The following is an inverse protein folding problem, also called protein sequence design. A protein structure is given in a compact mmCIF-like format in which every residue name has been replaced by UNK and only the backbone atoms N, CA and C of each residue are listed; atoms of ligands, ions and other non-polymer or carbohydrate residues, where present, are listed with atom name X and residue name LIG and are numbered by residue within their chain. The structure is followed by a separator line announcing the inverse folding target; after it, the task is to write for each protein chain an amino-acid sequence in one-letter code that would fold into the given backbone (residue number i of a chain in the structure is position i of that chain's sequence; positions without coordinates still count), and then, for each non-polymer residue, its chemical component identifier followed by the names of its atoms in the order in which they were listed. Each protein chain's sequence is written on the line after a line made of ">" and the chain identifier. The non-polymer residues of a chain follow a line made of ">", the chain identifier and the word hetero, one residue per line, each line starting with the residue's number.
data_IF_100542382032
#
_entry.id   IF_100542382032
#
_cell.length_a   1.000
_cell.length_b   1.000
_cell.length_c   1.000
_cell.angle_alpha   90.00
_cell.angle_beta   90.00
_cell.angle_gamma   90.00
#
_symmetry.space_group_name_H-M   'P 1'
#
loop_
_entity.id
_entity.type
_entity.pdbx_description
1 polymer ?
#
# COMPACT_ATOMS: atom_id res chain seq x y z
N UNK A 1 -12.01 13.67 -11.27
CA UNK A 1 -10.81 13.93 -10.90
C UNK A 1 -10.24 12.79 -10.42
N UNK A 2 -9.05 12.44 -10.37
CA UNK A 2 -8.28 11.08 -10.42
C UNK A 2 -6.82 11.95 -8.87
N UNK A 3 -6.96 10.89 -8.06
CA UNK A 3 -6.04 11.01 -6.56
C UNK A 3 -5.24 10.22 -6.93
N UNK A 4 -3.95 10.76 -6.99
CA UNK A 4 -2.49 9.98 -6.69
C UNK A 4 -1.98 9.99 -5.14
N UNK A 5 -2.10 9.39 -4.37
CA UNK A 5 -1.51 9.01 -2.85
C UNK A 5 -1.35 9.88 -2.00
N UNK A 6 -1.49 9.27 -0.60
CA UNK A 6 -0.78 9.85 0.48
C UNK A 6 0.48 8.86 0.78
N UNK A 7 1.46 9.12 1.09
CA UNK A 7 2.01 8.82 1.86
C UNK A 7 1.88 8.61 3.35
N UNK A 8 2.30 7.74 4.17
CA UNK A 8 1.92 7.28 5.75
C UNK A 8 2.68 8.74 6.17
N UNK A 9 1.49 9.43 7.40
CA UNK A 9 2.37 10.29 8.21
C UNK A 9 3.67 10.72 8.10
N UNK A 10 3.67 11.86 7.09
CA UNK A 10 5.49 12.04 7.46
C UNK A 10 4.94 13.96 7.77
N UNK A 11 5.35 14.15 9.21
CA UNK A 11 5.68 15.74 9.65
C UNK A 11 7.08 16.35 9.14
N UNK A 12 6.98 17.43 9.05
CA UNK A 12 8.09 17.93 8.81
C UNK A 12 9.54 17.56 8.80
N UNK A 13 9.79 16.25 8.93
CA UNK A 13 10.75 15.28 8.76
C UNK A 13 10.66 13.93 7.66
N UNK A 14 10.59 14.00 6.36
CA UNK A 14 10.12 12.78 5.51
C UNK A 14 10.46 11.48 6.47
N UNK A 15 9.46 10.08 6.09
CA UNK A 15 9.82 9.32 6.92
C UNK A 15 11.11 8.73 6.57
N UNK A 16 11.78 8.37 8.03
CA UNK A 16 13.10 8.18 7.96
C UNK A 16 13.08 6.50 7.40
N UNK A 17 13.40 5.74 6.67
CA UNK A 17 13.16 4.55 7.06
C UNK A 17 14.76 3.92 7.04
N UNK A 18 14.34 2.59 8.24
CA UNK A 18 15.58 2.53 9.09
C UNK A 18 16.33 1.50 8.80
N UNK A 19 16.26 0.95 7.61
CA UNK A 19 16.98 -0.12 6.86
C UNK A 19 17.01 -0.23 5.04
N UNK A 20 17.34 -1.01 4.78
CA UNK A 20 17.39 -0.92 2.75
C UNK A 20 15.85 -1.87 2.64
N UNK A 21 15.31 -1.24 1.44
CA UNK A 21 13.93 -1.87 1.46
C UNK A 21 15.07 -3.32 0.55
N UNK A 22 13.92 -4.44 0.43
CA UNK A 22 13.88 -5.04 -0.24
C UNK A 22 13.90 -5.55 -1.53
N UNK A 23 14.73 -5.74 -2.26
CA UNK A 23 14.53 -6.13 -3.89
C UNK A 23 14.13 -6.92 -4.20
N UNK A 24 13.12 -7.34 -4.84
CA UNK A 24 12.61 -8.30 -6.02
C UNK A 24 13.63 -9.22 -6.02
N UNK A 25 14.97 -9.26 -6.59
CA UNK A 25 15.73 -10.27 -6.57
C UNK A 25 16.34 -10.89 -5.77
N UNK A 26 16.61 -10.07 -4.52
CA UNK A 26 16.94 -10.60 -2.96
C UNK A 26 15.81 -11.82 -2.78
N UNK A 27 14.69 -11.08 -2.96
CA UNK A 27 13.45 -11.81 -2.39
C UNK A 27 13.92 -13.03 -2.47
N UNK A 28 13.12 -12.76 -4.44
CA UNK A 28 13.16 -14.16 -5.38
C UNK A 28 14.56 -15.22 -5.11
N UNK A 29 15.59 -15.18 -4.88
CA UNK A 29 16.87 -15.75 -5.45
C UNK A 29 17.47 -16.30 -4.19
N UNK A 30 16.99 -15.57 -2.91
CA UNK A 30 17.58 -15.95 -1.48
C UNK A 30 16.52 -16.35 -0.22
N UNK A 31 16.68 -17.37 -0.39
CA UNK A 31 16.09 -17.83 1.01
C UNK A 31 16.05 -17.87 2.63
N UNK A 32 17.06 -17.05 2.90
CA UNK A 32 17.49 -16.27 4.05
C UNK A 32 17.31 -14.51 3.96
N UNK A 33 17.05 -14.00 2.58
CA UNK A 33 16.58 -12.70 2.26
C UNK A 33 14.74 -12.45 2.59
N UNK A 34 14.54 -14.16 1.99
CA UNK A 34 12.86 -14.32 2.10
C UNK A 34 12.14 -14.46 3.54
N UNK A 35 12.93 -15.26 4.25
CA UNK A 35 13.18 -15.73 5.60
C UNK A 35 13.05 -14.38 6.90
N UNK A 36 13.65 -13.58 6.07
CA UNK A 36 14.44 -12.06 7.32
C UNK A 36 13.22 -11.31 6.64
N UNK A 37 12.38 -11.06 5.20
CA UNK A 37 11.88 -10.24 5.17
C UNK A 37 9.77 -10.76 6.02
N UNK A 38 9.78 -12.68 5.62
CA UNK A 38 8.51 -12.77 6.64
C UNK A 38 8.95 -12.43 7.59
N UNK A 39 9.67 -12.72 8.49
CA UNK A 39 10.01 -12.28 10.02
C UNK A 39 9.17 -11.35 10.35
N UNK A 40 10.21 -10.32 9.81
CA UNK A 40 9.88 -8.85 9.75
C UNK A 40 8.81 -8.56 9.72
N UNK A 41 7.96 -8.33 8.31
CA UNK A 41 6.91 -8.19 7.74
C UNK A 41 5.52 -9.17 8.81
N UNK A 42 6.18 -10.32 9.54
CA UNK A 42 4.89 -11.23 10.17
C UNK A 42 4.56 -9.92 11.48
N UNK A 43 5.88 -9.18 11.92
CA UNK A 43 5.27 -8.63 13.46
C UNK A 43 5.07 -7.07 12.90
N UNK A 44 5.40 -6.68 12.27
CA UNK A 44 5.16 -5.44 11.59
C UNK A 44 3.51 -5.27 10.75
N UNK A 45 2.85 -6.03 10.00
CA UNK A 45 1.83 -6.49 9.92
C UNK A 45 0.72 -6.13 10.94
N UNK A 46 0.67 -6.92 11.85
CA UNK A 46 0.34 -6.97 13.12
C UNK A 46 -0.53 -5.75 13.56
N UNK A 47 0.40 -4.82 13.59
CA UNK A 47 0.54 -2.95 13.60
C UNK A 47 -0.38 -2.64 12.46
N UNK A 48 0.26 -2.48 11.75
CA UNK A 48 -0.69 -2.08 10.38
C UNK A 48 -1.91 -2.42 10.07
N UNK A 49 -2.25 -3.87 10.15
CA UNK A 49 -3.65 -4.38 9.88
C UNK A 49 -4.81 -3.82 11.10
N UNK A 50 -3.75 -3.04 12.57
CA UNK A 50 -4.93 -1.81 13.27
C UNK A 50 -4.69 -0.61 13.38
N UNK A 51 -4.36 -0.24 12.17
CA UNK A 51 -4.41 1.27 11.51
C UNK A 51 -5.81 1.58 11.26
N UNK A 52 -6.06 2.55 11.42
CA UNK A 52 -7.41 3.15 10.98
C UNK A 52 -7.20 4.16 10.22
N UNK A 53 -8.29 4.28 9.17
CA UNK A 53 -8.13 5.59 7.81
C UNK A 53 -8.50 6.96 9.09
N UNK A 54 -7.54 7.83 8.28
CA UNK A 54 -7.50 9.29 8.38
C UNK A 54 -8.41 9.85 8.00
N UNK A 55 -8.38 11.39 8.85
CA UNK A 55 -9.22 12.22 8.43
C UNK A 55 -9.11 12.53 6.37
N UNK A 56 -8.50 12.36 6.15
CA UNK A 56 -8.04 12.43 4.69
C UNK A 56 -8.52 11.72 3.74
N UNK A 57 -8.45 10.44 4.26
CA UNK A 57 -9.04 9.20 3.34
C UNK A 57 -10.64 9.49 3.25
N UNK A 58 -11.41 10.16 4.64
CA UNK A 58 -12.78 10.01 4.89
C UNK A 58 -13.16 11.04 3.96
N UNK A 59 -12.22 12.20 3.93
CA UNK A 59 -12.45 13.16 2.53
C UNK A 59 -12.76 13.21 1.43
N UNK A 60 -11.60 12.14 1.21
CA UNK A 60 -11.44 11.66 -0.24
C UNK A 60 -12.49 10.73 -0.88
N UNK A 61 -12.98 9.23 0.65
CA UNK A 61 -14.14 8.62 -0.06
C UNK A 61 -15.77 9.68 0.15
N UNK A 62 -15.83 10.60 0.87
CA UNK A 62 -16.84 11.91 0.45
C UNK A 62 -17.05 12.00 -0.76
N UNK A 63 -15.84 12.77 -1.04
CA UNK A 63 -15.65 13.60 -2.20
C UNK A 63 -15.66 12.84 -3.39
N UNK A 64 -15.59 10.72 -3.40
CA UNK A 64 -15.72 10.17 -4.68
C UNK A 64 -17.44 10.02 -4.49
N UNK A 65 -18.14 9.75 -3.10
CA UNK A 65 -19.66 9.42 -3.50
C UNK A 65 -20.45 10.85 -3.49
N UNK A 66 -19.87 11.88 -3.50
CA UNK A 66 -20.35 13.09 -3.55
C UNK A 66 -19.71 13.49 -5.80
N UNK A 67 -19.17 12.54 -6.12
CA UNK A 67 -19.07 12.34 -7.65
C UNK A 67 -18.11 13.49 -8.09
N UNK A 68 -17.42 13.97 -7.30
CA UNK A 68 -16.39 14.66 -7.32
C UNK A 68 -14.85 14.00 -8.09
N UNK A 69 -14.56 12.87 -7.38
CA UNK A 69 -13.81 11.63 -7.60
C UNK A 69 -14.10 10.75 -8.60
N UNK A 70 -13.62 10.61 -9.55
CA UNK A 70 -13.62 9.26 -10.56
C UNK A 70 -13.28 8.19 -9.88
N UNK A 71 -11.84 8.15 -9.50
CA UNK A 71 -11.56 7.15 -8.58
C UNK A 71 -10.18 7.78 -8.20
N UNK A 72 -9.18 6.61 -7.28
CA UNK A 72 -8.16 6.85 -6.62
C UNK A 72 -7.27 6.08 -6.88
N UNK A 73 -5.79 6.19 -7.42
CA UNK A 73 -4.50 5.51 -7.59
C UNK A 73 -3.64 5.56 -6.32
N UNK A 74 -3.32 4.71 -5.25
CA UNK A 74 -2.56 4.60 -4.02
C UNK A 74 -1.17 4.28 -4.87
N UNK A 75 -0.26 4.83 -4.08
CA UNK A 75 1.00 3.77 -3.92
C UNK A 75 1.36 3.20 -2.51
N UNK A 76 0.00 3.40 -1.26
CA UNK A 76 -0.03 3.00 -0.73
C UNK A 76 -0.26 1.64 -0.19
N UNK A 77 0.12 0.60 0.33
CA UNK A 77 -0.62 -0.81 0.60
C UNK A 77 -0.86 -1.07 1.65
N UNK A 78 -1.13 -0.18 2.59
CA UNK A 78 -2.18 -0.77 3.87
C UNK A 78 -3.89 -0.70 3.75
N UNK A 79 -4.53 -0.44 2.34
CA UNK A 79 -6.02 -0.66 2.52
C UNK A 79 -6.45 0.23 2.96
N UNK A 80 -6.07 1.32 3.40
CA UNK A 80 -7.22 2.43 4.38
C UNK A 80 -7.79 3.47 3.73
N UNK A 81 -7.60 3.59 2.03
CA UNK A 81 -8.61 4.01 1.44
C UNK A 81 -9.91 3.14 1.11
N UNK A 82 -9.99 1.85 1.10
CA UNK A 82 -11.29 1.20 1.06
C UNK A 82 -11.55 0.63 2.36
N UNK A 83 -10.53 0.90 3.43
CA UNK A 83 -11.43 0.86 4.65
C UNK A 83 -11.98 2.26 4.90
N UNK A 84 -11.57 3.34 4.38
CA UNK A 84 -12.84 4.61 4.49
C UNK A 84 -14.05 4.53 3.90
N UNK A 85 -14.27 3.55 2.65
CA UNK A 85 -15.23 3.62 2.06
C UNK A 85 -15.47 4.07 0.38
N UNK A 86 -13.83 4.13 0.44
CA UNK A 86 -13.92 4.34 -1.10
C UNK A 86 -13.86 3.10 -2.27
N UNK A 87 -14.84 3.56 -3.21
CA UNK A 87 -15.05 2.29 -4.17
C UNK A 87 -14.04 1.69 -5.30
N UNK A 88 -13.55 3.32 -5.85
CA UNK A 88 -13.12 2.87 -6.74
C UNK A 88 -11.46 3.33 -6.43
N UNK A 89 -10.57 2.03 -5.98
CA UNK A 89 -9.10 2.51 -5.39
C UNK A 89 -8.29 1.33 -6.21
N UNK A 90 -7.35 1.98 -7.29
CA UNK A 90 -6.00 1.18 -7.68
C UNK A 90 -5.22 1.29 -7.19
N UNK A 91 -5.13 -0.09 -6.22
CA UNK A 91 -2.99 -0.04 -5.43
C UNK A 91 -2.73 0.08 -5.89
N UNK A 92 -1.65 0.71 -6.62
CA UNK A 92 -0.60 0.86 -7.62
C UNK A 92 0.35 -0.26 -7.54
N UNK A 93 1.32 0.05 -5.87
CA UNK A 93 2.02 -0.92 -5.52
C UNK A 93 1.32 -2.37 -4.91
N UNK A 94 0.39 -2.82 -4.83
CA UNK A 94 -0.40 -3.73 -3.98
C UNK A 94 -0.48 -3.84 -2.95
N UNK A 95 -1.41 -4.47 -2.11
CA UNK A 95 -2.08 -4.83 -0.77
C UNK A 95 -1.12 -5.85 0.03
N UNK A 96 -0.71 -5.67 1.22
CA UNK A 96 -0.09 -6.08 2.05
C UNK A 96 -0.93 -7.25 2.83
N UNK A 97 -2.34 -6.99 2.56
CA UNK A 97 -3.50 -8.22 3.26
C UNK A 97 -3.20 -9.43 2.23
N UNK A 98 -2.97 -9.25 1.10
CA UNK A 98 -2.63 -10.31 0.21
C UNK A 98 -1.57 -10.80 0.07
N UNK A 99 -1.23 -12.06 -0.33
CA UNK A 99 -0.20 -13.19 -0.24
C UNK A 99 -0.33 -14.13 -1.71
N UNK A 100 0.56 -13.87 -2.39
CA UNK A 100 0.79 -14.24 -3.77
C UNK A 100 1.79 -15.56 -4.19
N UNK A 101 1.59 -16.51 -4.52
CA UNK A 101 2.35 -17.92 -4.82
C UNK A 101 3.15 -17.39 -6.43
N UNK A 102 4.51 -17.01 -6.06
CA UNK A 102 5.10 -17.01 -7.40
C UNK A 102 5.07 -18.26 -8.23
N UNK A 103 4.80 -19.04 -7.93
CA UNK A 103 4.73 -20.66 -8.52
C UNK A 103 3.67 -20.91 -9.24
N UNK A 104 2.46 -20.64 -8.62
CA UNK A 104 1.31 -21.20 -8.99
C UNK A 104 0.52 -20.40 -9.03
N UNK A 105 0.87 -18.74 -8.75
CA UNK A 105 -0.09 -17.86 -9.03
C UNK A 105 -1.28 -17.58 -7.80
N UNK A 106 -1.63 -18.58 -6.97
CA UNK A 106 -2.54 -18.93 -6.09
C UNK A 106 -2.32 -17.67 -4.84
N UNK A 107 -3.49 -16.93 -4.61
CA UNK A 107 -3.53 -15.88 -3.77
C UNK A 107 -4.18 -16.42 -2.46
N UNK A 108 -3.84 -15.54 -1.12
CA UNK A 108 -4.45 -15.70 0.26
C UNK A 108 -4.05 -15.10 0.69
N UNK A 109 -5.65 -14.68 1.46
CA UNK A 109 -5.40 -13.58 2.15
C UNK A 109 -4.40 -13.98 3.65
N UNK A 110 -3.88 -12.36 4.15
CA UNK A 110 -2.80 -12.78 5.33
C UNK A 110 -4.04 -12.99 6.52
N UNK A 111 -4.93 -11.85 6.76
CA UNK A 111 -5.83 -12.26 7.82
C UNK A 111 -7.36 -12.52 6.97
N UNK A 112 -8.09 -13.05 8.22
CA UNK A 112 -9.86 -12.78 7.78
C UNK A 112 -9.62 -11.43 7.91
N UNK A 113 -10.88 -11.21 6.25
CA UNK A 113 -11.13 -9.50 6.58
C UNK A 113 -11.91 -9.71 7.76
N UNK A 114 -12.17 -9.11 8.67
CA UNK A 114 -13.30 -8.34 9.27
C UNK A 114 -14.00 -8.19 7.95
N UNK A 115 -15.49 -9.23 8.15
CA UNK A 115 -16.59 -8.52 6.99
C UNK A 115 -16.32 -6.87 6.70
N UNK A 116 -16.09 -6.95 5.30
CA UNK A 116 -16.30 -5.25 4.74
C UNK A 116 -17.96 -5.86 4.27
N UNK A 117 -18.71 -4.80 4.86
CA UNK A 117 -20.43 -5.20 4.17
C UNK A 117 -20.65 -5.00 2.69
N UNK A 118 -20.69 -6.47 2.35
CA UNK A 118 -20.83 -6.35 1.05
C UNK A 118 -20.80 -7.06 0.31
N UNK A 119 -19.94 -8.45 0.54
CA UNK A 119 -19.44 -10.09 -0.09
C UNK A 119 -20.09 -10.70 0.48
N UNK A 120 -20.97 -11.18 -0.43
CA UNK A 120 -21.37 -12.25 0.30
C UNK A 120 -19.74 -13.07 0.50
N UNK A 121 -19.83 -14.08 1.59
CA UNK A 121 -19.31 -15.07 1.43
C UNK A 121 -19.63 -16.33 1.11
N UNK A 122 -19.35 -16.73 0.15
CA UNK A 122 -19.34 -18.41 -0.86
C UNK A 122 -18.91 -19.02 0.26
N UNK A 123 -20.07 -19.67 1.03
CA UNK A 123 -19.60 -20.76 2.12
C UNK A 123 -19.00 -21.86 1.51
N UNK A 124 -18.24 -22.20 1.88
CA UNK A 124 -17.32 -23.75 1.87
C UNK A 124 -15.75 -23.77 1.79
N UNK A 125 -14.67 -22.57 1.57
CA UNK A 125 -13.43 -22.82 1.79
C UNK A 125 -13.49 -21.61 2.60
N UNK A 126 -13.05 -22.59 3.96
CA UNK A 126 -12.18 -21.61 5.08
C UNK A 126 -10.96 -21.23 4.47
N UNK A 127 -10.78 -20.00 3.83
CA UNK A 127 -9.57 -19.65 3.37
C UNK A 127 -8.36 -19.40 4.63
N UNK A 128 -7.65 -20.28 4.24
CA UNK A 128 -6.36 -20.76 4.89
C UNK A 128 -5.69 -19.34 5.45
N UNK A 129 -5.95 -18.57 6.30
CA UNK A 129 -5.10 -17.70 6.83
C UNK A 129 -3.77 -17.86 6.76
N UNK A 130 -2.71 -17.15 5.95
CA UNK A 130 -1.92 -17.11 5.57
C UNK A 130 -0.65 -16.73 6.77
N UNK A 131 -0.89 -15.70 7.61
CA UNK A 131 -0.24 -15.39 8.59
C UNK A 131 -0.93 -16.45 9.82
N UNK A 132 -2.27 -17.05 9.84
CA UNK A 132 -2.58 -18.09 10.98
C UNK A 132 -1.53 -19.33 10.92
N UNK A 133 -1.17 -19.39 9.63
CA UNK A 133 -0.37 -21.21 9.18
C UNK A 133 0.92 -20.49 9.97
N UNK A 134 1.25 -18.74 9.31
CA UNK A 134 2.93 -18.81 10.09
C UNK A 134 2.81 -19.16 11.75
N UNK A 135 1.53 -18.56 12.45
CA UNK A 135 1.71 -18.17 13.74
C UNK A 135 1.78 -19.74 14.00
N UNK A 136 1.16 -20.63 13.64
CA UNK A 136 1.47 -22.16 13.79
C UNK A 136 2.70 -22.61 13.85
N UNK A 137 3.76 -22.28 12.93
CA UNK A 137 5.08 -22.65 12.38
C UNK A 137 5.55 -22.22 13.44
N UNK A 138 5.40 -20.61 14.25
CA UNK A 138 6.54 -19.96 14.87
C UNK A 138 5.57 -19.48 15.95
N UNK A 139 5.32 -20.55 17.25
CA UNK A 139 5.01 -20.69 18.11
C UNK A 139 5.65 -19.51 19.23
N UNK A 140 5.02 -18.57 19.48
CA UNK A 140 5.78 -17.51 20.85
C UNK A 140 6.42 -16.83 20.05
N UNK A 141 6.85 -16.69 19.17
CA UNK A 141 7.78 -15.64 18.06
C UNK A 141 7.37 -14.63 18.28
N UNK A 142 5.93 -14.24 17.98
CA UNK A 142 5.80 -12.44 18.34
C UNK A 142 5.47 -12.38 19.85
N UNK A 143 4.91 -13.01 20.27
CA UNK A 143 5.25 -13.04 22.06
C UNK A 143 6.83 -12.61 22.77
N UNK A 144 7.62 -13.11 22.20
CA UNK A 144 9.21 -12.67 22.60
C UNK A 144 9.71 -11.45 22.20
N UNK A 145 9.03 -11.02 21.23
CA UNK A 145 9.82 -9.90 20.49
C UNK A 145 9.23 -8.28 20.71
N UNK A 146 9.74 -7.77 21.58
CA UNK A 146 8.80 -5.81 21.93
C UNK A 146 9.66 -5.22 20.95
N UNK A 147 8.14 -5.20 20.11
CA UNK A 147 8.39 -3.75 19.10
C UNK A 147 8.14 -2.63 19.66
N UNK A 148 9.33 -1.87 19.21
CA UNK A 148 9.09 0.02 19.82
C UNK A 148 7.80 0.58 18.11
N UNK A 149 6.92 0.92 18.38
CA UNK A 149 6.56 1.12 17.77
C UNK A 149 6.99 2.53 16.53
N UNK A 150 7.77 3.19 17.01
CA UNK A 150 8.87 4.60 16.42
C UNK A 150 9.33 4.00 15.32
N UNK A 151 9.90 2.49 15.52
CA UNK A 151 10.67 2.06 14.75
C UNK A 151 10.35 0.82 13.44
N UNK A 152 8.70 0.98 13.49
CA UNK A 152 7.78 0.65 12.81
C UNK A 152 7.94 1.23 11.45
N UNK A 153 8.32 0.35 10.20
CA UNK A 153 8.60 1.41 8.77
C UNK A 153 6.67 2.08 8.51
N UNK A 154 6.53 2.73 7.64
CA UNK A 154 4.73 2.60 7.13
C UNK A 154 4.56 1.85 6.24
N UNK A 155 5.30 1.12 5.68
CA UNK A 155 4.93 -0.54 4.76
C UNK A 155 4.86 -1.60 6.10
N UNK A 156 5.29 -1.49 6.88
CA UNK A 156 5.21 -2.75 8.18
C UNK A 156 6.49 -2.86 8.36
N UNK A 157 7.42 -2.51 8.29
CA UNK A 157 8.43 -3.59 7.95
C UNK A 157 9.43 -3.51 9.41
N UNK A 158 9.94 -4.06 9.93
CA UNK A 158 10.67 -3.68 11.66
C UNK A 158 12.08 -4.62 11.43
N UNK A 159 13.10 -3.58 12.12
CA UNK A 159 14.29 -4.14 12.29
C UNK A 159 14.22 -5.67 13.30
N UNK A 160 14.69 -6.96 12.97
CA UNK A 160 15.31 -7.55 14.13
C UNK A 160 16.50 -8.22 13.97
N UNK A 161 17.03 -8.91 15.19
CA UNK A 161 18.49 -9.44 15.37
C UNK A 161 18.69 -10.67 14.44
N UNK A 162 19.63 -11.36 14.01
CA UNK A 162 19.91 -12.24 12.76
C UNK A 162 19.22 -13.45 13.76
N UNK A 163 19.60 -13.34 14.91
CA UNK A 163 19.13 -14.62 15.83
C UNK A 163 17.80 -14.98 15.99
N UNK A 164 17.30 -13.91 15.49
CA UNK A 164 15.74 -14.27 15.44
C UNK A 164 15.46 -14.57 14.52
N UNK A 165 16.03 -14.10 13.09
CA UNK A 165 15.21 -14.60 11.84
C UNK A 165 15.82 -16.33 11.35
N UNK A 166 16.91 -16.72 12.33
CA UNK A 166 17.43 -18.08 11.66
C UNK A 166 16.16 -19.16 12.43
N UNK A 167 15.66 -18.37 13.34
CA UNK A 167 14.75 -19.43 14.11
C UNK A 167 13.12 -19.33 13.32
N UNK A 168 13.02 -18.78 12.53
CA UNK A 168 11.64 -18.27 12.08
C UNK A 168 11.47 -19.26 10.65
N UNK A 169 10.23 -20.00 10.92
CA UNK A 169 9.98 -20.70 9.64
C UNK A 169 8.68 -20.38 9.01
N UNK A 170 9.33 -19.53 7.09
CA UNK A 170 8.22 -19.48 6.39
C UNK A 170 7.24 -20.61 5.52
N UNK A 171 6.42 -20.31 5.90
CA UNK A 171 5.03 -21.32 5.90
C UNK A 171 5.48 -21.33 3.80
N UNK A 172 4.81 -22.71 3.29
CA UNK A 172 4.80 -22.50 2.11
C UNK A 172 2.90 -22.43 1.41
N UNK A 173 3.34 -22.30 -0.28
CA UNK A 173 1.99 -22.46 -0.96
C UNK A 173 0.77 -23.28 -0.36
N UNK A 174 -0.24 -22.85 0.45
CA UNK A 174 -1.28 -24.22 0.50
C UNK A 174 -1.51 -24.87 -0.52
N UNK A 175 -1.61 -24.08 -1.94
CA UNK A 175 -2.04 -24.76 -2.95
C UNK A 175 -0.95 -25.99 -3.80
N UNK A 176 0.53 -25.39 -3.74
CA UNK A 176 1.39 -26.09 -4.34
C UNK A 176 2.84 -26.44 -3.34
N UNK A 177 2.87 -26.22 -2.51
CA UNK A 177 4.13 -25.92 -1.56
C UNK A 177 5.20 -25.36 -1.88
N UNK A 178 5.11 -24.52 -2.70
CA UNK A 178 6.05 -23.57 -2.86
C UNK A 178 6.34 -22.76 -1.35
N UNK A 179 7.92 -22.55 -1.45
CA UNK A 179 8.13 -21.25 -0.53
C UNK A 179 8.55 -19.85 -1.32
N UNK A 180 7.96 -19.76 -2.04
CA UNK A 180 7.93 -18.94 -3.53
C UNK A 180 6.70 -17.84 -2.88
N UNK A 181 6.00 -17.91 -1.65
CA UNK A 181 5.17 -16.74 -1.29
C UNK A 181 5.23 -15.22 -0.88
N UNK A 182 5.13 -14.23 -1.57
CA UNK A 182 5.12 -13.36 -1.72
C UNK A 182 3.86 -12.22 -1.62
N UNK A 183 3.60 -11.26 -0.56
CA UNK A 183 3.12 -10.60 -0.59
C UNK A 183 2.45 -10.02 -1.39
N UNK A 184 0.91 -9.22 -2.02
CA UNK A 184 1.02 -8.85 -3.47
C UNK A 184 1.46 -7.39 -3.57
N UNK A 185 2.67 -6.72 -3.21
CA UNK A 185 3.12 -5.69 -2.97
C UNK A 185 4.46 -5.40 -4.01
N UNK A 186 4.72 -4.25 -5.33
CA UNK A 186 5.70 -4.50 -6.09
C UNK A 186 6.53 -3.84 -5.29
N UNK A 187 7.83 -4.77 -4.97
CA UNK A 187 9.21 -4.26 -4.68
C UNK A 187 9.92 -3.45 -5.46
N UNK A 188 10.95 -3.14 -4.88
CA UNK A 188 12.36 -2.50 -5.77
C UNK A 188 12.38 -3.53 -6.73
N UNK A 189 13.02 -2.85 -7.96
CA UNK A 189 13.12 -3.46 -9.20
C UNK A 189 12.41 -4.39 -9.60
N UNK A 190 11.33 -4.72 -8.91
CA UNK A 190 9.90 -5.05 -9.88
C UNK A 190 8.96 -3.93 -10.83
N UNK A 191 8.39 -4.48 -11.90
CA UNK A 191 7.82 -3.56 -12.61
C UNK A 191 6.24 -3.81 -11.71
N UNK A 192 5.50 -2.35 -12.06
CA UNK A 192 3.68 -3.10 -11.91
C UNK A 192 3.61 -4.03 -12.95
N UNK A 193 2.62 -4.68 -11.79
CA UNK A 193 2.02 -5.59 -13.25
C UNK A 193 0.91 -4.61 -14.47
N UNK A 194 1.00 -5.25 -15.49
CA UNK A 194 0.26 -5.12 -16.63
C UNK A 194 -1.13 -4.61 -16.80
N UNK A 195 -1.72 -5.56 -16.13
CA UNK A 195 -3.71 -4.91 -15.56
C UNK A 195 -3.67 -3.89 -14.25
N UNK A 196 -2.86 -3.79 -13.79
CA UNK A 196 -2.92 -2.37 -13.01
C UNK A 196 -2.47 -1.21 -13.32
N UNK A 197 -1.19 -1.36 -14.43
CA UNK A 197 -1.33 -0.27 -15.78
C UNK A 197 -2.10 0.35 -16.08
N UNK A 198 -2.92 -0.93 -16.84
CA UNK A 198 -3.99 -0.97 -17.92
C UNK A 198 -5.34 0.24 -16.91
N UNK A 199 -5.45 -0.41 -15.82
CA UNK A 199 -6.61 0.52 -14.83
C UNK A 199 -6.38 1.54 -14.54
N UNK A 200 -4.76 1.98 -14.55
CA UNK A 200 -4.57 3.63 -14.19
C UNK A 200 -4.71 4.52 -15.28
N UNK A 201 -4.48 4.13 -16.41
CA UNK A 201 -4.52 4.66 -17.80
C UNK A 201 -6.13 4.82 -18.10
N UNK A 202 -6.86 4.01 -17.81
CA UNK A 202 -8.33 3.88 -18.01
C UNK A 202 -8.95 4.79 -16.79
N UNK A 203 -8.28 5.10 -16.09
CA UNK A 203 -9.09 5.99 -14.68
C UNK A 203 -8.45 7.26 -15.11
N UNK A 204 -7.11 7.43 -15.92
CA UNK A 204 -6.90 8.74 -16.02
C UNK A 204 -7.77 9.39 -17.59
N UNK A 205 -7.80 8.18 -18.50
CA UNK A 205 -9.04 8.75 -19.89
C UNK A 205 -10.19 8.85 -19.40
N UNK A 206 -10.68 8.34 -18.34
CA UNK A 206 -11.85 9.03 -18.07
C UNK A 206 -12.23 9.88 -17.02
N UNK A 207 -11.22 10.92 -16.39
CA UNK A 207 -10.96 11.69 -15.63
C UNK A 207 -10.74 13.02 -16.61
N UNK A 208 -11.40 14.46 -16.01
CA UNK A 208 -10.97 15.74 -16.52
C UNK A 208 -9.54 16.30 -16.28
N UNK A 209 -9.10 15.69 -14.51
CA UNK A 209 -7.99 16.19 -14.17
C UNK A 209 -7.56 15.10 -13.15
N UNK A 210 -6.24 15.38 -13.02
CA UNK A 210 -5.87 14.90 -11.53
C UNK A 210 -5.03 15.66 -10.36
N UNK A 211 -5.37 14.93 -9.23
CA UNK A 211 -5.07 15.76 -8.48
C UNK A 211 -4.28 14.75 -7.44
N UNK A 212 -3.10 15.32 -7.90
CA UNK A 212 -1.72 14.55 -6.72
C UNK A 212 -1.90 14.94 -5.19
N UNK A 213 -2.14 13.87 -4.25
CA UNK A 213 -1.97 14.27 -2.80
C UNK A 213 -1.04 13.76 -1.52
N UNK A 214 -0.62 14.35 -1.18
CA UNK A 214 0.37 14.20 -0.24
C UNK A 214 1.62 13.16 -0.88
N UNK A 215 2.19 13.01 -2.01
CA UNK A 215 3.41 12.56 -2.88
C UNK A 215 4.17 13.40 -3.14
N UNK A 216 5.89 12.65 -2.90
CA UNK A 216 6.97 13.49 -3.67
C UNK A 216 6.81 12.67 -5.03
N UNK A 217 5.99 12.44 -5.55
CA UNK A 217 6.07 11.07 -7.18
C UNK A 217 7.68 10.78 -7.06
N UNK A 218 8.59 10.71 -6.11
CA UNK A 218 10.01 10.11 -6.08
C UNK A 218 10.30 9.15 -7.18
N UNK A 219 9.35 8.25 -6.61
CA UNK A 219 9.28 6.55 -8.02
C UNK A 219 8.87 6.95 -9.00
N UNK A 220 9.43 6.23 -9.91
CA UNK A 220 8.54 6.86 -11.44
C UNK A 220 7.55 6.34 -11.83
N UNK A 221 6.53 5.35 -10.95
CA UNK A 221 5.34 4.69 -11.34
C UNK A 221 3.79 5.90 -10.96
N UNK A 222 4.50 6.37 -9.75
CA UNK A 222 3.23 7.23 -9.46
C UNK A 222 3.82 8.71 -10.57
N UNK A 223 5.35 9.20 -10.63
CA UNK A 223 5.52 10.27 -11.75
C UNK A 223 5.07 9.73 -12.91
N UNK A 224 4.96 8.35 -13.20
CA UNK A 224 4.21 8.06 -14.66
C UNK A 224 2.68 8.77 -14.77
N UNK A 225 1.72 8.97 -13.90
CA UNK A 225 0.45 9.17 -13.53
C UNK A 225 0.35 10.84 -14.32
N UNK A 226 1.08 11.63 -13.59
CA UNK A 226 1.43 13.24 -14.03
C UNK A 226 1.93 13.05 -15.27
N UNK A 227 2.97 12.66 -15.43
CA UNK A 227 3.28 12.51 -17.24
C UNK A 227 1.79 12.07 -17.91
N UNK A 228 1.48 10.92 -18.08
CA UNK A 228 0.22 10.45 -18.88
C UNK A 228 -0.80 11.34 -18.96
N UNK A 229 -1.35 11.93 -17.84
CA UNK A 229 -2.26 13.40 -17.50
C UNK A 229 -1.80 14.11 -18.43
N UNK A 230 -0.34 14.74 -18.25
CA UNK A 230 -0.07 16.21 -19.21
C UNK A 230 0.03 15.51 -20.39
N UNK A 231 0.29 14.52 -21.26
CA UNK A 231 0.06 14.00 -22.09
C UNK A 231 -1.37 14.66 -23.38
N UNK A 232 -2.40 14.00 -22.14
CA UNK A 232 -3.50 14.16 -22.38
C UNK A 232 -4.07 15.80 -22.08
N UNK A 233 -2.86 16.56 -21.87
CA UNK A 233 -3.68 18.14 -21.64
C UNK A 233 -4.74 17.80 -20.32
N UNK A 234 -4.75 17.18 -20.04
CA UNK A 234 -5.37 17.37 -18.40
C UNK A 234 -4.78 18.31 -17.43
N UNK A 235 -5.67 18.80 -16.88
CA UNK A 235 -4.82 19.73 -15.46
C UNK A 235 -4.63 18.80 -14.56
N UNK A 236 -3.18 18.93 -13.80
CA UNK A 236 -2.66 18.31 -12.63
C UNK A 236 -2.68 19.59 -11.70
N UNK A 237 -3.57 19.10 -10.48
CA UNK A 237 -2.43 19.97 -9.00
C UNK A 237 -1.83 19.32 -8.10
N UNK A 238 -1.40 19.26 -6.92
CA UNK A 238 -0.72 19.12 -6.89
C UNK A 238 -0.61 19.53 -4.28
N UNK A 239 -1.36 18.99 -3.94
CA UNK A 239 -1.52 19.13 -2.36
C UNK A 239 -0.06 18.24 -1.85
N UNK A 240 1.10 18.98 -1.16
CA UNK A 240 2.15 18.05 -0.28
C UNK A 240 2.84 19.10 0.38
N UNK A 241 3.34 18.70 1.01
CA UNK A 241 3.88 19.52 2.33
C UNK A 241 5.12 19.86 2.11
N UNK A 242 6.03 18.21 1.71
CA UNK A 242 7.34 18.81 0.72
C UNK A 242 7.60 18.86 -0.78
N UNK A 243 8.67 18.91 -0.89
CA UNK A 243 9.25 18.71 -2.36
C UNK A 243 8.79 17.87 -3.11
N UNK A 244 8.57 18.19 -4.03
CA UNK A 244 7.83 16.50 -4.89
C UNK A 244 8.63 16.84 -6.28
N UNK A 245 8.81 15.79 -7.04
CA UNK A 245 9.18 15.53 -8.19
C UNK A 245 8.52 16.09 -9.47
N UNK A 246 7.23 16.31 -9.29
CA UNK A 246 6.67 17.26 -10.48
C UNK A 246 6.44 18.46 -9.91
N UNK A 247 6.78 18.92 -9.12
CA UNK A 247 6.54 20.71 -8.94
C UNK A 247 7.00 21.65 -10.09
N UNK A 248 7.66 21.41 -10.90
CA UNK A 248 7.73 21.93 -12.32
C UNK A 248 7.17 21.56 -13.07
N UNK A 249 6.09 20.71 -13.10
CA UNK A 249 5.34 20.51 -14.18
C UNK A 249 3.78 20.39 -14.46
N UNK A 250 3.59 20.66 -12.71
CA UNK A 250 1.81 20.65 -12.48
C UNK A 250 1.27 22.61 -12.60
N UNK A 251 -0.10 22.29 -12.86
CA UNK A 251 -0.95 23.40 -13.31
C UNK A 251 -1.27 24.32 -11.54
N UNK A 252 -1.13 23.77 -10.89
CA UNK A 252 -1.67 24.46 -9.69
C UNK A 252 -0.39 23.05 -8.60
N UNK A 253 0.33 24.24 -7.69
CA UNK A 253 1.02 23.34 -6.46
C UNK A 253 0.52 24.10 -5.51
N UNK A 254 0.06 23.42 -4.52
CA UNK A 254 -0.57 24.09 -2.70
C UNK A 254 0.61 22.88 -1.92
N UNK A 255 1.62 24.25 -1.16
CA UNK A 255 2.56 23.51 -0.07
C UNK A 255 1.52 23.62 0.81
N UNK A 256 0.91 22.68 1.66
CA UNK A 256 0.42 22.62 3.22
C UNK A 256 0.54 21.31 3.46
N UNK A 257 -0.23 20.88 4.87
CA UNK A 257 -0.18 19.85 5.44
C UNK A 257 -1.45 19.36 4.85
N UNK A 258 -2.05 18.11 4.74
CA UNK A 258 -2.99 17.53 4.07
C UNK A 258 -4.56 17.86 4.61
N UNK A 259 -4.29 17.90 5.90
CA UNK A 259 -5.76 18.22 7.13
C UNK A 259 -5.77 19.49 6.85
N UNK A 260 -4.71 20.64 7.26
CA UNK A 260 -5.66 21.99 6.70
C UNK A 260 -6.17 21.80 5.17
N UNK A 261 -5.21 21.78 4.31
CA UNK A 261 -6.12 21.63 2.86
C UNK A 261 -7.29 21.13 2.67
N UNK A 262 -7.69 20.17 3.24
CA UNK A 262 -8.96 19.10 3.17
C UNK A 262 -9.93 19.74 3.80
N UNK A 263 -9.18 20.84 5.13
CA UNK A 263 -10.66 21.70 5.43
C UNK A 263 -10.96 22.73 5.40
N UNK A 264 -10.17 23.29 4.64
CA UNK A 264 -10.70 24.44 3.65
C UNK A 264 -11.62 23.86 2.09
N UNK A 265 -10.82 22.97 1.21
CA UNK A 265 -11.70 21.77 0.45
C UNK A 265 -13.40 21.87 0.89
N UNK A 266 -13.15 20.83 1.83
CA UNK A 266 -14.87 20.20 1.69
C UNK A 266 -15.88 21.28 1.91
N UNK A 267 -15.60 22.43 2.72
CA UNK A 267 -16.70 23.33 2.74
C UNK A 267 -17.59 23.16 1.46
N UNK A 268 -16.21 23.83 0.39
CA UNK A 268 -16.83 24.16 -0.87
C UNK A 268 -17.58 23.25 -1.78
N UNK A 269 -16.98 22.30 -1.31
CA UNK A 269 -17.36 20.94 -2.58
C UNK A 269 -18.88 19.84 -1.71
N UNK A 270 -19.08 19.90 -0.69
CA UNK A 270 -20.00 19.05 0.05
C UNK A 270 -20.69 19.86 1.03
#
# INVERSE_FOLDING_TARGET
>A
ATVACTPAEGGPGGCVRHHRPMTYQEFHGDDHARRRYWARSYLGWRHLAGAQPNYVHRCLSTLEAAGHLTGIVTQNVDGLHQAAGSRTVIPLHGDLATVICLSCGAREDRRARRASVGRSAVAGEARREYDARMTIANPGFAEAITLDPATINPDGDVQLADSAIDGFHVVGCARCGSALMKPDVVYFGEPVPRPRKQQVADLIDQSDSVLVVGSSLAVMSGMRIVLDAKKQHKQVSVINGGPGRADDRVDVLWRTDLATAFRRIMPQLV
#
